data_IF_312508054834
#
_entry.id   IF_312508054834
#
_cell.length_a   1.000
_cell.length_b   1.000
_cell.length_c   1.000
_cell.angle_alpha   90.00
_cell.angle_beta   90.00
_cell.angle_gamma   90.00
#
_symmetry.space_group_name_H-M   'P 1'
#
loop_
_entity.id
_entity.type
_entity.pdbx_description
1 polymer ?
#
# COMPACT_ATOMS: atom_id res chain seq x y z
N UNK A 1 -8.90 7.36 -4.76
CA UNK A 1 -9.74 8.07 -6.06
C UNK A 1 -10.21 9.41 -4.82
N UNK A 2 -9.72 10.45 -6.08
CA UNK A 2 -10.27 11.99 -5.68
C UNK A 2 -11.70 11.90 -6.09
N UNK A 3 -12.48 13.27 -4.84
CA UNK A 3 -13.41 13.83 -5.25
C UNK A 3 -13.59 14.39 -6.68
N UNK A 4 -14.67 13.98 -7.19
CA UNK A 4 -14.86 14.39 -8.92
C UNK A 4 -16.06 15.75 -8.62
N UNK A 5 -16.36 16.01 -7.31
CA UNK A 5 -16.91 17.01 -7.32
C UNK A 5 -15.80 18.53 -7.23
N UNK A 6 -14.92 17.81 -6.24
CA UNK A 6 -14.05 18.96 -5.31
C UNK A 6 -12.90 19.36 -6.59
N UNK A 7 -12.51 18.58 -7.63
CA UNK A 7 -11.84 18.56 -8.50
C UNK A 7 -12.81 19.80 -9.20
N UNK A 8 -13.77 19.62 -9.68
CA UNK A 8 -14.42 20.70 -10.68
C UNK A 8 -15.03 21.92 -9.76
N UNK A 9 -15.13 21.78 -8.41
CA UNK A 9 -15.37 22.88 -7.42
C UNK A 9 -13.66 23.79 -7.39
N UNK A 10 -12.64 23.27 -7.52
CA UNK A 10 -11.42 23.93 -7.30
C UNK A 10 -10.73 23.38 -8.78
N UNK A 11 -10.58 23.90 -9.67
CA UNK A 11 -9.83 22.71 -10.36
C UNK A 11 -8.50 22.92 -10.88
N UNK A 12 -8.14 24.86 -10.42
CA UNK A 12 -6.72 24.95 -10.05
C UNK A 12 -5.66 24.51 -9.28
N UNK A 13 -6.44 24.28 -7.90
CA UNK A 13 -5.80 23.88 -7.05
C UNK A 13 -5.34 22.21 -7.31
N UNK A 14 -6.60 21.49 -7.99
CA UNK A 14 -5.82 20.40 -8.15
C UNK A 14 -4.95 19.81 -9.24
N UNK A 15 -4.75 21.00 -10.21
CA UNK A 15 -3.58 21.17 -11.29
C UNK A 15 -2.43 21.38 -10.24
N UNK A 16 -2.24 22.41 -10.04
CA UNK A 16 -1.37 22.72 -9.18
C UNK A 16 -0.51 21.72 -7.98
N UNK A 17 -1.50 20.99 -7.60
CA UNK A 17 -1.41 20.14 -6.32
C UNK A 17 -0.68 18.86 -7.00
N UNK A 18 -1.58 18.30 -8.40
CA UNK A 18 -1.32 16.86 -8.75
C UNK A 18 0.31 17.34 -10.37
N UNK A 19 0.35 18.39 -10.19
CA UNK A 19 2.02 18.65 -10.86
C UNK A 19 2.85 18.19 -10.35
N UNK A 20 3.04 18.84 -8.86
CA UNK A 20 4.17 17.95 -8.26
C UNK A 20 4.11 16.71 -7.97
N UNK A 21 3.21 15.94 -8.46
CA UNK A 21 3.39 14.62 -8.56
C UNK A 21 3.52 13.97 -9.59
N UNK A 22 3.77 15.03 -10.91
CA UNK A 22 3.86 14.61 -12.17
C UNK A 22 2.94 14.73 -12.87
N UNK A 23 1.51 15.11 -12.69
CA UNK A 23 0.12 14.84 -13.21
C UNK A 23 0.21 16.06 -14.28
N UNK A 24 -0.09 16.43 -15.64
CA UNK A 24 -0.02 17.41 -16.35
C UNK A 24 -1.44 17.84 -16.43
N UNK A 25 -1.20 19.35 -16.05
CA UNK A 25 -3.02 19.87 -15.85
C UNK A 25 -4.11 19.49 -17.06
N UNK A 26 -3.53 19.11 -18.30
CA UNK A 26 -4.43 18.69 -19.42
C UNK A 26 -5.45 17.69 -19.16
N UNK A 27 -4.49 16.29 -17.79
CA UNK A 27 -5.01 15.19 -17.96
C UNK A 27 -6.37 15.54 -16.66
N UNK A 28 -6.40 17.01 -15.68
CA UNK A 28 -7.51 17.33 -15.02
C UNK A 28 -8.35 17.84 -15.65
N UNK A 29 -8.12 18.25 -16.94
CA UNK A 29 -9.05 19.57 -17.90
C UNK A 29 -9.72 18.18 -18.67
N UNK A 30 -9.16 16.64 -18.98
CA UNK A 30 -10.21 15.65 -19.68
C UNK A 30 -11.33 15.28 -18.71
N UNK A 31 -10.36 15.29 -17.72
CA UNK A 31 -11.39 14.41 -16.48
C UNK A 31 -12.40 15.22 -16.18
N UNK A 32 -12.35 16.67 -16.06
CA UNK A 32 -13.78 17.56 -16.04
C UNK A 32 -15.00 17.36 -17.34
N UNK A 33 -14.41 17.58 -18.82
CA UNK A 33 -14.69 17.42 -19.45
C UNK A 33 -16.17 15.82 -19.79
N UNK A 34 -14.91 14.86 -19.23
CA UNK A 34 -15.90 13.53 -19.02
C UNK A 34 -16.72 13.54 -18.15
N UNK A 35 -16.75 14.50 -16.82
CA UNK A 35 -17.67 14.44 -16.35
C UNK A 35 -18.62 15.93 -16.46
N UNK A 36 -18.49 16.63 -17.16
CA UNK A 36 -19.29 17.56 -18.04
C UNK A 36 -20.38 16.64 -19.03
N UNK A 37 -19.58 16.04 -19.78
CA UNK A 37 -20.17 15.32 -21.01
C UNK A 37 -21.40 14.28 -20.15
N UNK A 38 -20.77 13.51 -19.18
CA UNK A 38 -21.65 12.57 -18.31
C UNK A 38 -23.23 12.94 -17.66
N UNK A 39 -23.10 14.33 -17.05
CA UNK A 39 -24.02 15.39 -16.73
C UNK A 39 -24.80 15.74 -18.05
N UNK A 40 -24.58 16.18 -19.20
CA UNK A 40 -25.52 16.19 -20.29
C UNK A 40 -26.06 15.12 -21.05
N UNK A 41 -24.96 14.27 -21.02
CA UNK A 41 -26.02 12.98 -21.42
C UNK A 41 -27.22 12.07 -20.72
N UNK A 42 -26.17 12.27 -18.84
CA UNK A 42 -27.72 11.76 -17.76
C UNK A 42 -28.91 12.70 -17.76
N UNK A 43 -28.49 14.12 -18.81
CA UNK A 43 -29.88 15.29 -18.50
C UNK A 43 -30.64 15.06 -19.70
N UNK A 44 -29.97 14.81 -20.98
CA UNK A 44 -30.45 14.10 -21.97
C UNK A 44 -31.30 12.81 -22.16
N UNK A 45 -30.78 11.70 -21.50
CA UNK A 45 -31.16 10.70 -21.43
C UNK A 45 -32.80 10.73 -19.98
N UNK A 46 -32.69 11.26 -19.18
CA UNK A 46 -33.62 11.36 -18.00
C UNK A 46 -34.81 12.15 -19.12
N UNK A 47 -34.83 13.16 -20.23
CA UNK A 47 -36.01 14.30 -20.42
C UNK A 47 -35.89 13.14 -21.27
N UNK A 48 -35.63 12.39 -22.17
CA UNK A 48 -35.98 11.42 -23.31
C UNK A 48 -36.97 10.23 -22.59
N UNK A 49 -36.30 9.85 -21.30
CA UNK A 49 -37.37 8.71 -20.53
C UNK A 49 -38.73 9.36 -19.75
N UNK A 50 -38.55 10.61 -19.50
CA UNK A 50 -39.76 11.15 -19.20
C UNK A 50 -40.98 11.22 -20.60
N UNK A 51 -40.05 12.02 -21.76
CA UNK A 51 -41.73 12.16 -22.83
C UNK A 51 -41.46 10.71 -23.32
N UNK A 52 -40.43 9.49 -23.03
CA UNK A 52 -41.45 8.45 -23.52
C UNK A 52 -42.16 7.63 -23.14
N UNK A 53 -42.38 7.93 -21.48
CA UNK A 53 -43.31 8.10 -20.45
C UNK A 53 -44.57 8.84 -20.66
N UNK A 54 -44.49 9.83 -21.27
CA UNK A 54 -45.33 10.66 -21.55
C UNK A 54 -46.38 10.32 -22.59
N UNK A 55 -45.50 9.62 -23.87
CA UNK A 55 -45.97 9.50 -25.03
C UNK A 55 -46.72 8.04 -24.58
N UNK A 56 -45.93 7.12 -23.56
CA UNK A 56 -47.09 5.82 -23.48
C UNK A 56 -48.54 6.10 -22.66
N UNK A 57 -48.10 7.31 -22.17
CA UNK A 57 -49.02 7.32 -21.59
C UNK A 57 -50.68 7.66 -22.18
N UNK A 58 -50.41 8.82 -23.16
CA UNK A 58 -50.76 9.05 -24.52
C UNK A 58 -51.50 7.86 -25.70
N UNK A 59 -50.53 6.91 -25.92
CA UNK A 59 -50.86 5.78 -26.34
C UNK A 59 -52.23 5.30 -25.70
N UNK A 60 -51.95 5.11 -24.40
CA UNK A 60 -52.71 4.23 -23.32
C UNK A 60 -54.43 4.85 -23.63
N UNK A 61 -54.34 5.96 -23.03
CA UNK A 61 -55.38 7.21 -23.58
C UNK A 61 -56.26 7.00 -24.88
N UNK A 62 -55.66 7.31 -26.23
CA UNK A 62 -55.87 6.59 -27.40
C UNK A 62 -56.75 5.33 -27.84
N UNK A 63 -55.69 4.62 -27.27
CA UNK A 63 -56.58 3.67 -27.57
C UNK A 63 -57.50 2.74 -26.53
N UNK A 64 -57.74 3.63 -25.50
CA UNK A 64 -59.03 3.46 -24.32
C UNK A 64 -60.29 4.36 -25.25
N UNK A 65 -59.77 5.42 -25.32
CA UNK A 65 -60.73 5.85 -26.85
C UNK A 65 -61.74 6.04 -27.97
N UNK A 66 -60.67 4.48 -28.14
CA UNK A 66 -60.96 3.88 -29.92
C UNK A 66 -60.11 4.77 -31.11
N UNK A 67 -59.05 5.73 -30.25
CA UNK A 67 -58.26 6.57 -31.66
C UNK A 67 -57.15 5.71 -31.96
N UNK A 68 -56.91 5.88 -33.40
CA UNK A 68 -55.34 5.68 -33.68
C UNK A 68 -54.25 6.20 -32.72
N UNK A 69 -53.42 5.00 -32.37
CA UNK A 69 -52.50 5.99 -31.71
C UNK A 69 -50.96 5.44 -32.45
N UNK A 70 -51.19 4.68 -33.78
CA UNK A 70 -50.25 4.31 -34.37
C UNK A 70 -48.61 5.18 -34.83
N UNK A 71 -48.81 6.35 -34.93
CA UNK A 71 -48.15 7.71 -35.52
C UNK A 71 -47.16 7.24 -33.38
N UNK A 72 -48.20 7.56 -32.77
CA UNK A 72 -47.29 7.87 -31.50
C UNK A 72 -46.58 6.68 -31.15
N UNK A 73 -47.27 5.32 -31.02
CA UNK A 73 -45.97 4.41 -31.14
C UNK A 73 -44.75 4.02 -31.85
N UNK A 74 -45.21 4.68 -33.10
CA UNK A 74 -43.65 4.72 -33.90
C UNK A 74 -42.81 5.71 -32.85
N UNK A 75 -42.95 6.63 -33.29
CA UNK A 75 -42.92 7.63 -32.18
C UNK A 75 -42.03 7.55 -30.72
N UNK A 76 -42.77 6.39 -30.06
CA UNK A 76 -42.25 6.19 -28.58
C UNK A 76 -41.35 4.72 -29.14
N UNK A 77 -41.31 4.51 -29.97
CA UNK A 77 -40.08 2.81 -30.66
C UNK A 77 -39.17 3.62 -31.25
N UNK A 78 -38.97 5.20 -31.75
CA UNK A 78 -38.14 6.01 -32.44
C UNK A 78 -37.50 6.84 -31.16
N UNK A 79 -37.98 6.57 -30.38
CA UNK A 79 -37.35 7.71 -28.88
C UNK A 79 -36.80 6.47 -28.08
N UNK A 80 -37.43 4.98 -27.96
CA UNK A 80 -36.76 3.92 -27.28
C UNK A 80 -35.05 3.60 -27.52
N UNK A 81 -35.46 3.58 -28.99
CA UNK A 81 -33.86 3.38 -29.90
C UNK A 81 -32.92 4.41 -29.70
N UNK A 82 -33.27 5.59 -29.46
CA UNK A 82 -32.45 6.94 -28.87
C UNK A 82 -31.67 6.51 -27.53
N UNK A 83 -32.72 6.02 -26.76
CA UNK A 83 -32.57 6.35 -25.24
C UNK A 83 -31.86 5.00 -24.98
N UNK A 84 -31.69 4.41 -25.60
CA UNK A 84 -30.65 3.10 -25.99
C UNK A 84 -29.16 3.31 -26.09
N UNK A 85 -29.09 4.44 -27.44
CA UNK A 85 -28.01 4.78 -27.83
C UNK A 85 -27.34 5.69 -26.80
N UNK A 86 -27.93 6.69 -26.64
CA UNK A 86 -27.60 7.74 -24.88
C UNK A 86 -27.48 6.58 -23.86
N UNK A 87 -27.77 5.99 -23.73
CA UNK A 87 -27.57 4.92 -22.64
C UNK A 87 -25.91 4.51 -22.63
N UNK A 88 -25.61 3.97 -24.09
CA UNK A 88 -24.74 3.15 -24.48
C UNK A 88 -23.82 4.29 -24.51
N UNK A 89 -24.04 5.44 -24.31
CA UNK A 89 -22.64 6.70 -24.12
C UNK A 89 -22.65 7.13 -23.38
N UNK A 90 -24.09 6.99 -22.13
CA UNK A 90 -23.33 7.17 -20.93
C UNK A 90 -22.34 6.42 -20.58
N UNK A 91 -22.42 4.81 -20.43
CA UNK A 91 -21.91 3.86 -20.18
C UNK A 91 -20.29 3.98 -20.34
N UNK A 92 -20.10 3.90 -21.93
CA UNK A 92 -19.09 4.37 -22.58
C UNK A 92 -17.59 5.88 -21.92
N UNK A 93 -18.34 6.70 -21.52
CA UNK A 93 -18.22 7.79 -20.83
C UNK A 93 -18.23 7.75 -19.49
N UNK A 94 -18.86 6.87 -18.59
CA UNK A 94 -18.60 6.80 -17.43
C UNK A 94 -17.18 5.69 -17.06
N UNK A 95 -17.63 4.34 -17.83
CA UNK A 95 -15.82 4.06 -17.84
C UNK A 95 -14.62 4.76 -18.10
N UNK A 96 -14.65 5.70 -19.43
CA UNK A 96 -13.32 6.42 -19.42
C UNK A 96 -13.33 7.48 -18.32
N UNK A 97 -14.39 7.84 -18.10
CA UNK A 97 -14.46 9.11 -16.64
C UNK A 97 -13.42 7.94 -15.32
N UNK A 98 -13.77 7.15 -15.20
CA UNK A 98 -13.52 6.45 -13.96
C UNK A 98 -12.06 5.92 -13.94
N UNK A 99 -11.70 5.25 -15.51
CA UNK A 99 -10.44 4.60 -15.67
C UNK A 99 -9.30 6.16 -15.40
N UNK A 100 -9.74 7.53 -16.02
CA UNK A 100 -8.78 8.20 -15.85
C UNK A 100 -9.07 9.35 -14.30
N UNK A 101 -10.03 9.08 -13.51
CA UNK A 101 -9.77 9.21 -12.09
C UNK A 101 -9.29 7.83 -11.44
N UNK A 102 -8.94 7.06 -12.12
CA UNK A 102 -8.27 5.79 -10.96
C UNK A 102 -7.12 5.91 -11.20
N UNK A 103 -6.32 7.19 -12.17
CA UNK A 103 -4.95 7.04 -12.81
C UNK A 103 -4.55 8.33 -12.00
N UNK A 104 -5.39 9.26 -11.58
CA UNK A 104 -4.83 9.99 -10.50
C UNK A 104 -4.42 9.87 -9.33
N UNK A 105 -3.72 10.22 -8.82
CA UNK A 105 -2.57 10.00 -7.57
C UNK A 105 -3.37 11.02 -6.18
N UNK A 106 -3.20 10.77 -5.14
CA UNK A 106 -3.76 11.18 -4.04
C UNK A 106 -3.05 12.86 -3.96
N UNK A 107 -3.94 14.00 -3.43
CA UNK A 107 -3.25 15.15 -2.79
C UNK A 107 -2.55 14.96 -2.11
N UNK A 108 -0.98 15.82 -2.45
CA UNK A 108 0.12 16.02 -1.26
C UNK A 108 -0.72 17.15 -0.21
N UNK A 109 0.15 16.62 0.74
CA UNK A 109 -0.05 17.20 2.25
C UNK A 109 0.73 18.84 1.73
N UNK A 110 0.20 20.29 2.17
CA UNK A 110 0.87 21.39 2.52
C UNK A 110 2.08 21.06 2.71
N UNK A 111 2.27 20.28 3.66
CA UNK A 111 3.95 20.35 3.93
C UNK A 111 5.20 19.50 3.74
N UNK A 112 4.64 19.12 2.33
CA UNK A 112 5.38 18.03 1.88
C UNK A 112 6.45 18.62 0.74
N UNK A 113 7.92 18.25 1.15
CA UNK A 113 8.62 19.04 -0.25
C UNK A 113 8.62 18.74 -1.34
N UNK A 114 8.64 19.78 -1.89
CA UNK A 114 8.48 19.71 -3.48
C UNK A 114 9.58 19.14 -4.31
N UNK A 115 9.32 17.86 -5.31
CA UNK A 115 10.34 17.02 -6.13
C UNK A 115 9.59 16.04 -7.00
N UNK A 116 9.96 15.52 -8.03
CA UNK A 116 9.54 14.91 -8.70
C UNK A 116 10.68 13.63 -8.65
N UNK A 117 11.72 13.66 -7.81
CA UNK A 117 12.40 12.54 -7.18
C UNK A 117 12.61 12.81 -5.84
N UNK A 118 13.32 11.26 -4.95
CA UNK A 118 13.81 11.60 -3.63
C UNK A 118 14.61 12.92 -3.37
N UNK A 119 15.44 13.55 -4.44
CA UNK A 119 15.94 14.71 -4.25
C UNK A 119 15.34 15.78 -3.28
N UNK A 120 15.67 16.29 -2.04
CA UNK A 120 14.88 17.11 -1.42
C UNK A 120 14.46 16.46 0.12
N UNK A 121 13.82 15.09 0.19
CA UNK A 121 13.75 14.74 1.29
C UNK A 121 14.57 14.91 2.37
N UNK A 122 13.42 15.36 3.91
CA UNK A 122 13.71 15.84 4.56
C UNK A 122 13.87 15.38 5.97
N UNK A 123 15.51 15.28 6.65
CA UNK A 123 15.33 14.43 7.79
C UNK A 123 14.54 15.20 9.06
N UNK A 124 13.27 14.50 9.57
CA UNK A 124 13.38 15.50 10.38
C UNK A 124 13.52 14.85 11.83
N UNK A 125 14.67 14.07 11.91
CA UNK A 125 15.23 13.36 13.20
C UNK A 125 16.20 11.84 12.93
N UNK A 126 17.34 12.08 13.80
CA UNK A 126 18.37 10.75 13.45
C UNK A 126 18.39 10.16 14.91
N UNK A 127 18.59 8.69 14.99
CA UNK A 127 18.20 8.02 16.71
C UNK A 127 19.05 7.30 16.62
N UNK A 128 19.77 7.16 17.49
CA UNK A 128 20.63 6.03 17.65
C UNK A 128 22.43 6.28 17.61
N UNK A 129 23.16 5.61 18.11
CA UNK A 129 24.84 5.83 18.16
C UNK A 129 25.07 4.60 16.89
N UNK A 130 25.47 5.32 15.93
CA UNK A 130 26.29 4.43 14.85
C UNK A 130 27.36 3.89 15.55
N UNK A 131 27.89 2.25 15.36
CA UNK A 131 29.12 1.65 15.77
C UNK A 131 30.49 2.00 15.02
N UNK A 132 31.31 2.39 15.97
CA UNK A 132 32.82 2.24 15.54
C UNK A 132 33.18 0.82 15.50
N UNK A 133 33.97 0.37 14.35
CA UNK A 133 34.12 -0.93 14.19
C UNK A 133 35.23 -1.03 14.13
N UNK A 134 36.24 -1.59 14.89
CA UNK A 134 37.60 -1.75 15.22
C UNK A 134 38.26 -2.45 13.33
N UNK A 135 37.26 -3.41 12.77
CA UNK A 135 37.61 -3.71 11.70
C UNK A 135 36.65 -3.41 10.42
N UNK A 136 36.58 -3.73 9.26
CA UNK A 136 35.89 -3.22 7.86
C UNK A 136 34.56 -4.04 8.04
N UNK A 137 33.43 -3.68 8.24
CA UNK A 137 32.54 -4.43 8.49
C UNK A 137 31.89 -4.68 7.67
N UNK A 138 31.26 -6.31 7.08
CA UNK A 138 30.87 -7.31 5.77
C UNK A 138 29.71 -6.87 5.81
N UNK A 139 29.18 -7.18 4.63
CA UNK A 139 27.86 -6.87 4.36
C UNK A 139 26.89 -8.04 4.80
N UNK A 140 25.90 -8.05 4.97
CA UNK A 140 25.08 -8.94 5.31
C UNK A 140 24.99 -10.58 4.73
N UNK A 141 24.80 -10.23 3.23
CA UNK A 141 24.84 -11.51 2.24
C UNK A 141 26.18 -12.30 2.80
N UNK A 142 27.66 -11.58 3.18
CA UNK A 142 28.65 -12.40 3.27
C UNK A 142 28.07 -12.88 4.49
N UNK A 143 28.10 -12.23 5.80
CA UNK A 143 28.17 -12.51 6.72
C UNK A 143 27.16 -13.83 7.14
N UNK A 144 25.88 -13.77 6.48
CA UNK A 144 24.96 -15.19 6.40
C UNK A 144 25.54 -15.91 5.71
N UNK A 145 25.60 -15.92 4.54
CA UNK A 145 26.63 -17.39 3.49
C UNK A 145 27.83 -17.82 4.43
N UNK A 146 28.47 -16.87 5.38
CA UNK A 146 29.36 -17.86 5.74
C UNK A 146 29.17 -18.11 7.08
N UNK A 147 28.07 -17.78 7.83
CA UNK A 147 27.57 -18.46 8.97
C UNK A 147 26.34 -19.77 8.43
N UNK A 148 26.23 -20.10 6.80
CA UNK A 148 25.76 -20.62 6.33
C UNK A 148 24.05 -20.73 6.70
N UNK A 149 23.80 -19.60 7.22
CA UNK A 149 22.38 -19.07 7.60
C UNK A 149 21.20 -18.50 6.24
N UNK A 150 22.11 -17.94 5.73
CA UNK A 150 21.83 -17.62 4.26
C UNK A 150 22.36 -18.12 2.90
N UNK A 151 21.19 -18.75 2.38
CA UNK A 151 21.46 -19.85 1.44
C UNK A 151 21.15 -19.03 -0.23
N UNK A 152 21.63 -18.33 -1.02
CA UNK A 152 21.23 -17.53 -2.35
C UNK A 152 21.31 -18.71 -3.46
N UNK A 153 22.35 -19.66 -3.47
CA UNK A 153 22.68 -20.37 -4.44
C UNK A 153 21.30 -21.47 -4.27
N UNK A 154 20.72 -22.05 -3.27
CA UNK A 154 19.58 -23.25 -3.71
C UNK A 154 18.61 -22.60 -4.03
N UNK A 155 18.70 -20.96 -3.35
CA UNK A 155 17.26 -20.44 -3.52
C UNK A 155 17.21 -20.06 -5.05
N UNK A 156 18.56 -19.70 -6.28
CA UNK A 156 18.48 -19.29 -7.40
C UNK A 156 17.97 -20.14 -8.09
N UNK A 157 18.39 -21.74 -7.60
CA UNK A 157 17.80 -23.33 -7.95
C UNK A 157 16.76 -23.18 -8.24
N UNK A 158 15.77 -23.16 -7.13
CA UNK A 158 14.69 -23.62 -6.83
C UNK A 158 13.80 -22.20 -7.74
N UNK A 159 13.90 -21.28 -7.33
CA UNK A 159 12.72 -19.79 -7.62
C UNK A 159 13.55 -19.21 -8.93
N UNK A 160 15.02 -18.82 -9.27
CA UNK A 160 15.53 -17.76 -9.75
C UNK A 160 16.27 -16.83 -8.44
N UNK A 161 17.06 -15.90 -9.31
CA UNK A 161 17.20 -14.84 -8.53
C UNK A 161 16.32 -13.67 -7.45
N UNK A 162 17.13 -13.39 -6.49
CA UNK A 162 15.86 -12.35 -5.43
C UNK A 162 14.78 -13.58 -4.75
N UNK A 163 15.59 -14.64 -4.45
CA UNK A 163 14.98 -15.18 -3.43
C UNK A 163 16.28 -15.94 -2.86
N UNK A 164 15.45 -16.37 -1.50
CA UNK A 164 16.70 -16.78 -0.03
C UNK A 164 16.34 -17.98 0.72
N UNK A 165 17.28 -19.00 0.95
CA UNK A 165 16.98 -19.65 2.02
C UNK A 165 17.33 -19.26 3.38
N UNK A 166 16.93 -18.96 4.12
CA UNK A 166 16.84 -19.17 5.72
C UNK A 166 17.50 -19.99 6.09
N UNK A 167 18.45 -20.66 6.72
CA UNK A 167 18.67 -21.78 7.50
C UNK A 167 18.72 -22.05 9.04
N UNK A 168 18.51 -22.59 9.98
CA UNK A 168 19.41 -23.17 11.21
C UNK A 168 18.19 -21.33 12.27
N UNK A 169 19.60 -21.19 12.76
CA UNK A 169 19.48 -20.35 13.32
C UNK A 169 18.91 -18.44 12.60
N UNK A 170 19.47 -18.41 11.27
CA UNK A 170 18.78 -17.33 10.26
C UNK A 170 17.20 -17.19 10.27
N UNK A 171 16.59 -18.47 10.23
CA UNK A 171 15.53 -18.93 10.20
C UNK A 171 15.11 -18.31 11.30
N UNK A 172 15.23 -18.80 12.63
CA UNK A 172 14.81 -18.78 13.92
C UNK A 172 15.05 -16.78 14.28
N UNK A 173 15.69 -16.33 13.86
CA UNK A 173 16.36 -14.97 13.83
C UNK A 173 15.28 -14.25 12.97
N UNK A 174 14.98 -14.61 11.41
CA UNK A 174 14.08 -13.66 10.90
C UNK A 174 12.23 -14.40 11.94
N UNK A 175 12.22 -15.39 12.46
CA UNK A 175 11.10 -15.55 13.44
C UNK A 175 11.12 -14.72 14.60
N UNK A 176 12.25 -14.55 15.38
CA UNK A 176 12.55 -13.70 16.26
C UNK A 176 11.95 -12.41 15.87
N UNK A 177 12.28 -11.99 15.09
CA UNK A 177 12.14 -10.45 14.92
C UNK A 177 10.70 -10.35 14.36
N UNK A 178 10.27 -11.08 13.70
CA UNK A 178 8.28 -10.07 13.01
C UNK A 178 7.62 -11.06 14.41
N UNK A 179 8.03 -12.05 15.35
CA UNK A 179 7.15 -12.60 16.33
C UNK A 179 7.57 -11.16 17.32
N UNK A 180 8.83 -10.33 18.01
CA UNK A 180 8.82 -9.72 18.26
C UNK A 180 8.24 -8.34 18.19
N UNK A 181 8.12 -7.80 16.92
CA UNK A 181 7.38 -7.26 15.63
C UNK A 181 5.95 -7.00 16.46
N UNK A 182 5.19 -8.30 16.27
CA UNK A 182 3.63 -8.32 16.57
C UNK A 182 3.56 -8.26 17.88
N UNK A 183 4.32 -8.70 19.27
CA UNK A 183 4.20 -8.84 20.78
C UNK A 183 4.49 -7.21 21.13
N UNK A 184 5.11 -6.05 20.10
CA UNK A 184 5.22 -5.19 20.40
C UNK A 184 3.89 -3.95 19.99
N UNK A 185 3.27 -4.18 18.66
CA UNK A 185 2.41 -3.93 18.23
C UNK A 185 0.96 -4.26 18.81
N UNK A 186 0.94 -5.20 19.53
CA UNK A 186 -0.38 -5.45 20.30
C UNK A 186 -0.26 -4.76 21.45
N UNK A 187 0.76 -4.66 22.15
CA UNK A 187 1.16 -3.31 23.34
C UNK A 187 0.70 -2.30 23.16
N UNK A 188 0.81 -1.85 21.61
CA UNK A 188 0.40 -0.09 21.69
C UNK A 188 -1.24 -0.43 20.74
N UNK A 189 -1.90 -1.41 21.02
CA UNK A 189 -3.18 -1.40 20.92
C UNK A 189 -3.89 -2.15 19.43
N UNK A 190 -3.04 -2.64 18.89
CA UNK A 190 -3.00 -3.17 17.18
C UNK A 190 -4.03 -4.79 17.34
N UNK A 191 -4.75 -5.13 17.05
CA UNK A 191 -5.16 -6.48 16.79
C UNK A 191 -4.92 -7.18 15.88
N UNK A 192 -3.60 -8.43 16.41
CA UNK A 192 -3.28 -9.14 15.33
C UNK A 192 -4.61 -9.60 14.28
N UNK A 193 -3.94 -9.78 13.18
CA UNK A 193 -4.86 -10.77 11.72
C UNK A 193 -4.13 -11.49 11.10
N UNK A 194 -4.54 -12.81 10.75
CA UNK A 194 -3.85 -13.88 9.56
C UNK A 194 -4.87 -13.39 8.45
N UNK A 195 -4.72 -12.77 7.74
CA UNK A 195 -5.14 -11.96 6.31
C UNK A 195 -4.75 -13.24 5.15
N UNK A 196 -5.95 -13.35 3.92
CA UNK A 196 -5.90 -14.01 3.02
C UNK A 196 -4.46 -13.26 2.08
N UNK A 197 -3.50 -14.11 1.50
CA UNK A 197 -2.41 -13.75 0.88
C UNK A 197 -2.48 -13.79 -0.92
N UNK A 198 -3.79 -14.37 -1.19
CA UNK A 198 -4.12 -14.35 -2.48
C UNK A 198 -5.86 -13.28 -2.52
N UNK A 199 -5.24 -12.50 -3.05
CA UNK A 199 -6.86 -11.36 -3.21
C UNK A 199 -7.31 -11.20 -4.51
N UNK A 200 -8.83 -10.95 -4.78
CA UNK A 200 -9.48 -10.17 -5.76
C UNK A 200 -9.17 -9.44 -6.10
N UNK A 201 -9.43 -8.58 -7.83
CA UNK A 201 -9.04 -7.29 -8.46
C UNK A 201 -9.52 -6.01 -7.32
N UNK A 202 -10.97 -6.39 -7.01
CA UNK A 202 -11.29 -5.30 -6.29
C UNK A 202 -10.37 -4.92 -4.86
N UNK A 203 -9.74 -6.26 -4.19
CA UNK A 203 -9.10 -5.36 -3.03
C UNK A 203 -7.95 -4.78 -3.43
N UNK A 204 -6.81 -4.95 -4.87
CA UNK A 204 -6.19 -4.61 -5.62
C UNK A 204 -6.61 -3.13 -5.66
N UNK A 205 -7.70 -2.68 -6.41
CA UNK A 205 -8.15 -1.36 -7.03
C UNK A 205 -8.42 -0.42 -5.97
N UNK A 206 -9.15 -1.21 -4.09
CA UNK A 206 -9.18 -0.68 -3.29
C UNK A 206 -7.94 0.60 -2.59
N UNK A 207 -6.86 -0.54 -2.58
CA UNK A 207 -5.89 0.25 -2.26
C UNK A 207 -5.08 0.56 -3.49
N UNK A 208 -4.96 1.09 -4.56
CA UNK A 208 -4.26 1.75 -5.65
C UNK A 208 -3.31 1.08 -5.91
N UNK A 209 -3.14 -0.53 -5.82
CA UNK A 209 -2.13 -0.68 -6.72
C UNK A 209 -2.72 -1.09 -8.18
N UNK A 210 -4.42 -1.58 -8.02
CA UNK A 210 -5.05 -1.45 -9.62
C UNK A 210 -5.43 0.17 -9.50
N UNK A 211 -5.74 0.01 -11.16
CA UNK A 211 -4.96 -0.30 -12.13
C UNK A 211 -3.28 -0.09 -12.85
N UNK A 212 -2.81 1.27 -12.30
CA UNK A 212 -1.23 1.92 -12.19
C UNK A 212 0.16 0.54 -12.25
N UNK A 213 -0.41 -0.05 -11.35
CA UNK A 213 0.85 -1.15 -10.83
C UNK A 213 0.75 -2.53 -10.92
N UNK A 214 -0.37 -2.89 -12.10
CA UNK A 214 -0.37 -4.18 -12.30
C UNK A 214 0.70 -5.01 -13.02
N UNK A 215 1.64 -4.38 -13.71
CA UNK A 215 2.79 -4.77 -13.90
C UNK A 215 3.68 -5.11 -12.29
N UNK A 216 3.69 -4.64 -11.40
CA UNK A 216 4.48 -4.57 -10.21
C UNK A 216 4.15 -5.59 -9.52
N UNK A 217 2.98 -6.71 -9.96
CA UNK A 217 2.51 -8.17 -8.53
C UNK A 217 2.47 -9.31 -9.38
N UNK A 218 2.20 -10.18 -8.69
CA UNK A 218 2.22 -11.81 -9.26
C UNK A 218 0.91 -11.72 -9.33
N UNK A 219 0.67 -12.74 -10.24
CA UNK A 219 -1.27 -13.08 -10.87
C UNK A 219 -1.37 -14.68 -10.83
N UNK A 220 -2.18 -14.65 -10.60
CA UNK A 220 -2.25 -16.44 -10.75
C UNK A 220 -2.80 -16.92 -11.88
N UNK A 221 -2.22 -17.60 -13.16
CA UNK A 221 -2.38 -18.12 -13.96
C UNK A 221 -4.10 -19.00 -14.11
N UNK A 222 -5.04 -18.17 -14.87
CA UNK A 222 -6.65 -18.82 -15.02
C UNK A 222 -7.50 -18.30 -13.75
N UNK A 223 -7.19 -17.40 -12.99
CA UNK A 223 -8.20 -16.71 -12.05
C UNK A 223 -7.69 -15.14 -11.84
N UNK A 224 -8.56 -14.67 -11.38
CA UNK A 224 -8.53 -13.01 -11.49
C UNK A 224 -7.69 -12.53 -9.86
N UNK A 225 -6.96 -13.45 -9.83
CA UNK A 225 -6.30 -13.24 -8.32
C UNK A 225 -4.84 -13.34 -7.94
N UNK A 226 -4.75 -11.98 -7.33
CA UNK A 226 -3.30 -11.35 -7.12
C UNK A 226 -2.54 -12.16 -5.96
N UNK A 227 -1.23 -12.16 -6.01
CA UNK A 227 -0.39 -12.51 -4.75
C UNK A 227 -0.19 -11.01 -4.17
N UNK A 228 -0.46 -10.74 -2.73
CA UNK A 228 -0.68 -9.54 -1.79
C UNK A 228 1.31 -8.90 -2.25
N UNK A 229 1.42 -7.67 -2.29
CA UNK A 229 2.61 -7.19 -2.21
C UNK A 229 2.74 -6.59 -0.67
N UNK A 230 1.69 -6.77 0.07
CA UNK A 230 2.01 -5.48 1.33
C UNK A 230 0.87 -6.64 2.15
N UNK A 231 0.60 -6.60 3.43
CA UNK A 231 -0.57 -6.60 3.75
C UNK A 231 -1.51 -5.53 4.05
N UNK A 232 -1.05 -4.36 3.77
CA UNK A 232 -1.83 -3.65 3.34
C UNK A 232 -2.84 -3.30 2.84
N UNK A 233 -3.07 -4.63 1.56
CA UNK A 233 -4.26 -4.71 0.68
C UNK A 233 -4.99 -5.24 1.10
N UNK A 234 -5.51 -7.04 2.07
CA UNK A 234 -6.01 -7.56 3.01
C UNK A 234 -6.60 -6.04 4.16
N UNK A 235 -5.29 -5.67 4.64
CA UNK A 235 -6.09 -5.56 5.80
C UNK A 235 -6.82 -4.31 5.84
N UNK A 236 -6.47 -3.20 4.64
CA UNK A 236 -7.32 -1.72 4.17
C UNK A 236 -9.03 -2.24 3.44
N UNK A 237 -8.93 -3.62 3.10
CA UNK A 237 -10.07 -4.06 2.32
C UNK A 237 -11.02 -4.61 3.69
N UNK A 238 -10.56 -4.94 4.58
CA UNK A 238 -11.37 -6.13 5.50
C UNK A 238 -12.47 -4.75 5.96
N UNK A 239 -12.82 -3.50 5.92
CA UNK A 239 -13.99 -2.96 5.65
C UNK A 239 -14.58 -2.48 4.72
N UNK A 240 -14.44 -3.11 3.53
CA UNK A 240 -14.75 -2.42 2.46
C UNK A 240 -16.31 -2.77 1.71
N UNK A 241 -17.24 -1.76 1.67
CA UNK A 241 -18.31 -1.67 1.57
C UNK A 241 -19.16 -1.35 2.76
N UNK A 242 -18.69 -1.29 3.66
CA UNK A 242 -19.22 -1.34 5.15
C UNK A 242 -18.87 0.10 5.64
N UNK A 243 -19.92 0.80 6.68
CA UNK A 243 -20.41 1.51 7.37
C UNK A 243 -19.71 1.02 9.03
N UNK A 244 -18.42 1.65 9.50
CA UNK A 244 -17.79 1.03 10.09
C UNK A 244 -18.49 1.80 11.65
N UNK A 245 -19.20 1.28 12.49
CA UNK A 245 -19.54 1.83 13.68
C UNK A 245 -18.72 3.35 14.57
N UNK A 246 -19.26 4.20 15.06
CA UNK A 246 -18.60 5.52 15.20
C UNK A 246 -17.77 5.32 16.66
N UNK A 247 -18.03 4.18 17.44
CA UNK A 247 -17.64 3.42 18.19
C UNK A 247 -16.54 2.78 18.71
N UNK A 248 -16.01 2.12 17.38
CA UNK A 248 -14.68 1.55 17.01
C UNK A 248 -14.37 2.13 16.41
N UNK A 249 -13.88 3.37 16.16
CA UNK A 249 -12.69 4.27 15.36
C UNK A 249 -11.90 4.84 17.04
N UNK A 250 -10.58 5.08 16.52
CA UNK A 250 -9.94 4.68 15.86
C UNK A 250 -9.67 3.03 15.56
N UNK A 251 -9.43 2.30 14.49
CA UNK A 251 -9.48 0.37 14.40
C UNK A 251 -8.40 0.55 14.04
N UNK A 252 -6.96 -0.35 14.68
CA UNK A 252 -5.86 -0.70 14.45
C UNK A 252 -5.53 -1.83 14.18
N UNK A 253 -4.85 -2.43 13.40
CA UNK A 253 -4.73 -3.92 13.06
C UNK A 253 -3.68 -4.23 12.31
N UNK A 254 -2.86 -5.22 12.79
CA UNK A 254 -1.45 -5.78 12.27
C UNK A 254 -1.66 -6.66 11.85
N UNK A 255 -0.28 -7.41 10.80
CA UNK A 255 -0.68 -8.22 10.20
C UNK A 255 0.72 -8.62 9.64
N UNK A 256 1.64 -9.87 10.20
CA UNK A 256 2.91 -11.10 9.27
C UNK A 256 2.05 -11.36 8.48
N UNK A 257 2.88 -10.95 7.18
CA UNK A 257 2.40 -11.59 5.44
C UNK A 257 3.63 -11.87 4.92
N UNK A 258 4.07 -12.94 4.14
CA UNK A 258 4.88 -12.80 3.11
C UNK A 258 4.24 -11.37 1.97
N UNK A 259 5.15 -10.89 1.31
CA UNK A 259 5.01 -9.93 0.04
C UNK A 259 5.41 -10.70 -1.10
N UNK A 260 4.79 -10.40 -2.13
CA UNK A 260 5.21 -10.70 -3.39
C UNK A 260 5.40 -9.67 -3.92
N UNK A 261 6.95 -9.48 -5.02
CA UNK A 261 6.74 -7.91 -5.73
C UNK A 261 7.66 -8.29 -6.80
N UNK A 262 6.78 -8.38 -8.13
CA UNK A 262 7.31 -8.70 -9.57
C UNK A 262 8.74 -7.89 -9.64
N UNK A 263 9.03 -6.60 -8.72
CA UNK A 263 10.68 -6.17 -9.00
C UNK A 263 11.02 -5.44 -10.26
N UNK A 264 9.63 -5.14 -11.28
CA UNK A 264 9.51 -4.63 -12.87
C UNK A 264 10.68 -3.27 -12.53
N UNK A 265 11.17 -3.46 -13.36
CA UNK A 265 11.96 -1.68 -13.55
C UNK A 265 13.27 -1.98 -12.78
N UNK A 266 13.71 -2.79 -11.22
CA UNK A 266 14.82 -2.93 -10.91
C UNK A 266 16.00 -3.41 -11.18
N UNK A 267 16.18 -3.24 -12.78
CA UNK A 267 17.89 -4.05 -13.14
C UNK A 267 18.70 -3.69 -12.71
N UNK A 268 19.43 -4.47 -12.30
CA UNK A 268 20.65 -3.72 -11.47
C UNK A 268 20.79 -3.41 -10.53
N UNK A 269 20.02 -3.26 -9.76
CA UNK A 269 19.74 -2.25 -8.31
C UNK A 269 19.63 -3.57 -7.23
N UNK A 270 20.58 -3.32 -6.32
CA UNK A 270 20.34 -4.46 -5.54
C UNK A 270 20.55 -5.78 -5.01
N UNK A 271 20.96 -6.42 -6.09
CA UNK A 271 21.09 -7.90 -6.47
C UNK A 271 21.16 -8.54 -5.84
N UNK A 272 22.44 -8.46 -4.91
CA UNK A 272 22.71 -9.46 -3.88
C UNK A 272 21.95 -8.67 -2.33
N UNK A 273 21.69 -10.20 -1.97
CA UNK A 273 21.37 -9.81 -0.07
C UNK A 273 19.66 -9.63 -0.01
N UNK A 274 19.34 -9.21 1.23
CA UNK A 274 18.11 -9.19 1.71
C UNK A 274 17.05 -7.86 1.27
N UNK A 275 17.64 -6.82 0.49
CA UNK A 275 17.36 -5.58 0.47
C UNK A 275 16.05 -5.90 -0.41
N UNK A 276 15.87 -6.43 -1.75
CA UNK A 276 15.04 -6.10 -2.48
C UNK A 276 15.26 -7.47 -3.39
N UNK A 277 14.03 -8.20 -2.58
CA UNK A 277 13.61 -9.69 -3.13
C UNK A 277 12.26 -9.75 -3.50
N UNK A 278 11.90 -10.86 -4.19
CA UNK A 278 10.54 -10.86 -4.88
C UNK A 278 9.73 -11.67 -3.84
N UNK A 279 10.10 -12.09 -2.86
CA UNK A 279 9.07 -12.53 -1.23
C UNK A 279 10.30 -12.06 -0.31
N UNK A 280 9.60 -11.44 0.18
CA UNK A 280 9.95 -10.85 2.12
C UNK A 280 9.24 -10.96 2.75
N UNK A 281 8.87 -11.32 3.99
CA UNK A 281 7.85 -11.21 5.31
C UNK A 281 8.33 -9.40 5.71
N UNK A 282 6.68 -9.25 6.21
CA UNK A 282 6.53 -7.43 6.67
C UNK A 282 5.32 -7.59 7.65
N UNK A 283 5.74 -7.22 9.01
CA UNK A 283 4.85 -6.85 9.63
C UNK A 283 4.14 -5.69 9.31
N UNK A 284 2.95 -5.67 8.68
CA UNK A 284 2.19 -4.06 8.47
C UNK A 284 1.21 -3.93 9.75
N UNK A 285 1.23 -2.31 10.02
CA UNK A 285 0.31 -1.75 10.75
C UNK A 285 -0.23 -1.06 9.57
N UNK A 286 -2.25 -1.22 9.76
CA UNK A 286 -3.50 -0.58 9.54
C UNK A 286 -4.17 0.47 9.99
N UNK A 287 -4.68 1.66 9.69
CA UNK A 287 -5.40 2.29 10.86
C UNK A 287 -6.81 2.67 9.61
N UNK A 288 -7.74 2.57 10.53
CA UNK A 288 -8.73 3.40 9.97
C UNK A 288 -9.18 4.66 11.66
N UNK A 289 -9.56 5.66 10.81
CA UNK A 289 -9.40 6.56 11.87
C UNK A 289 -10.44 7.99 11.07
N UNK A 290 -10.88 8.55 11.95
CA UNK A 290 -11.82 10.16 11.49
C UNK A 290 -10.80 10.71 11.51
N UNK A 291 -11.31 11.72 10.17
CA UNK A 291 -10.62 12.83 9.60
C UNK A 291 -9.84 13.72 9.81
N UNK A 292 -10.39 13.98 11.58
CA UNK A 292 -9.32 15.56 12.34
C UNK A 292 -8.55 14.71 12.45
N UNK A 293 -8.34 13.04 13.30
CA UNK A 293 -7.40 12.50 13.90
C UNK A 293 -6.29 11.77 13.01
N UNK A 294 -6.37 11.76 11.72
CA UNK A 294 -5.48 11.37 11.14
C UNK A 294 -3.89 11.57 10.59
N UNK A 295 -3.66 12.91 11.18
CA UNK A 295 -1.94 13.31 11.05
C UNK A 295 -2.02 12.98 12.53
N UNK A 296 -2.45 13.20 13.41
CA UNK A 296 -2.27 11.97 14.54
C UNK A 296 -1.42 11.05 14.84
N UNK A 297 -2.43 10.37 14.40
CA UNK A 297 -2.31 9.20 13.59
C UNK A 297 -1.12 8.30 12.91
N UNK A 298 -0.83 9.36 12.46
CA UNK A 298 0.46 9.37 11.46
C UNK A 298 1.80 9.51 12.28
N UNK A 299 1.76 10.24 12.99
CA UNK A 299 2.72 10.95 14.08
C UNK A 299 2.75 9.41 15.08
N UNK A 300 1.82 8.55 15.68
CA UNK A 300 1.59 7.62 16.19
C UNK A 300 2.29 6.43 15.37
N UNK A 301 1.44 6.27 14.47
CA UNK A 301 2.18 4.94 13.48
C UNK A 301 3.80 5.10 13.61
N UNK A 302 4.00 6.15 12.85
CA UNK A 302 5.43 6.03 12.72
C UNK A 302 6.47 6.02 14.26
N UNK A 303 5.93 7.18 15.28
CA UNK A 303 6.74 6.11 16.32
C UNK A 303 6.46 4.93 16.83
N UNK A 304 5.52 4.30 16.41
CA UNK A 304 5.29 2.93 16.40
C UNK A 304 6.51 1.56 15.73
N UNK A 305 6.66 2.22 14.84
CA UNK A 305 7.95 1.37 13.81
C UNK A 305 8.89 1.94 14.49
N UNK A 306 9.24 3.56 15.28
CA UNK A 306 10.26 3.75 15.56
C UNK A 306 10.38 2.84 16.95
N UNK A 307 9.62 2.34 17.62
CA UNK A 307 9.74 1.98 18.75
C UNK A 307 10.81 0.15 18.55
N UNK A 308 10.08 -0.19 17.53
CA UNK A 308 10.49 -1.42 17.11
C UNK A 308 12.56 -1.50 17.27
N UNK A 309 12.83 -0.49 15.98
CA UNK A 309 14.35 0.12 15.92
C UNK A 309 14.95 0.73 17.23
N UNK A 310 13.92 0.95 18.47
CA UNK A 310 14.73 2.05 19.78
C UNK A 310 15.10 0.81 20.18
N UNK A 311 14.09 -0.41 20.24
CA UNK A 311 14.18 -1.31 21.28
C UNK A 311 15.42 -2.27 20.58
N UNK A 312 15.34 -2.52 19.19
CA UNK A 312 16.16 -3.36 18.89
C UNK A 312 18.19 -2.30 18.75
N UNK A 313 17.86 -1.46 19.24
CA UNK A 313 19.23 -0.46 19.07
C UNK A 313 20.13 -0.72 18.55
N UNK A 314 18.80 -0.22 16.78
CA UNK A 314 19.68 0.00 15.81
C UNK A 314 19.80 1.36 15.40
N UNK A 315 20.43 2.02 15.03
CA UNK A 315 20.32 3.34 14.16
C UNK A 315 19.81 3.92 13.29
N UNK A 316 18.86 4.91 13.23
CA UNK A 316 18.25 4.83 11.93
C UNK A 316 17.57 6.67 11.73
N UNK A 317 17.58 7.10 10.39
CA UNK A 317 17.00 8.77 11.00
C UNK A 317 15.08 8.24 10.37
N UNK A 318 14.72 9.09 10.35
CA UNK A 318 13.16 9.56 9.93
C UNK A 318 13.11 10.65 8.97
N UNK A 319 12.85 10.58 7.58
CA UNK A 319 12.68 11.59 6.50
C UNK A 319 10.80 11.46 6.39
N UNK A 320 10.85 12.87 5.92
CA UNK A 320 9.33 12.96 5.33
C UNK A 320 9.93 12.93 3.28
N UNK A 321 9.09 11.62 2.95
CA UNK A 321 9.59 12.14 1.69
C UNK A 321 8.75 13.25 0.58
N UNK A 322 9.47 13.34 -1.07
CA UNK A 322 8.88 14.49 -1.43
C UNK A 322 7.64 13.90 -2.08
N UNK A 323 7.11 15.02 -2.72
CA UNK A 323 5.91 15.35 -3.44
C UNK A 323 5.98 14.06 -4.98
N UNK A 324 7.00 13.58 -5.64
CA UNK A 324 7.44 12.52 -6.11
C UNK A 324 7.67 11.42 -5.95
N UNK A 325 8.45 11.27 -4.72
CA UNK A 325 8.80 9.59 -4.52
C UNK A 325 7.23 9.28 -3.48
N UNK A 326 6.30 9.73 -2.83
CA UNK A 326 5.53 9.20 -2.03
C UNK A 326 4.20 8.05 -2.74
N UNK A 327 4.52 7.34 -2.25
CA UNK A 327 3.29 6.08 -2.68
C UNK A 327 2.13 6.63 -3.53
N UNK A 328 1.18 6.22 -4.26
CA UNK A 328 -0.13 7.00 -5.23
C UNK A 328 -1.09 7.47 -4.50
N UNK A 329 -0.91 6.61 -3.11
CA UNK A 329 -1.74 6.52 -2.23
C UNK A 329 -2.12 8.11 -1.67
N UNK A 330 -0.65 7.96 -1.06
CA UNK A 330 -0.67 8.85 0.41
C UNK A 330 -0.97 10.47 -0.34
N UNK A 331 -0.88 11.00 1.02
CA UNK A 331 -0.79 12.17 0.59
C UNK A 331 0.54 12.73 1.86
N UNK A 332 1.24 11.99 2.96
CA UNK A 332 2.21 12.34 3.32
C UNK A 332 2.70 11.22 4.00
N UNK A 333 4.10 10.97 3.68
CA UNK A 333 5.22 9.63 4.02
C UNK A 333 6.25 9.65 4.56
N UNK A 334 6.45 9.26 5.60
CA UNK A 334 7.46 9.05 6.78
C UNK A 334 8.24 8.19 6.83
N UNK A 335 9.26 7.99 6.21
CA UNK A 335 10.42 6.83 5.88
C UNK A 335 11.47 6.82 7.05
N UNK A 336 11.22 5.12 7.43
CA UNK A 336 12.48 4.72 8.26
C UNK A 336 13.35 4.91 7.51
N UNK A 337 14.55 5.09 7.96
CA UNK A 337 15.83 4.17 7.27
C UNK A 337 16.57 4.05 8.08
N UNK A 338 16.96 2.65 8.72
CA UNK A 338 18.42 2.22 9.14
C UNK A 338 19.92 2.09 9.01
N UNK A 339 20.55 2.39 9.54
CA UNK A 339 22.27 2.65 8.74
C UNK A 339 22.25 0.68 8.84
N UNK A 340 23.72 1.31 7.24
CA UNK A 340 23.74 -0.45 7.02
C UNK A 340 25.49 0.17 6.68
N UNK A 341 25.73 -0.54 7.63
CA UNK A 341 27.46 -0.09 8.00
C UNK A 341 28.40 -0.51 6.90
N UNK A 342 28.29 -1.90 6.11
CA UNK A 342 29.01 -2.26 4.99
C UNK A 342 28.77 -1.41 3.69
N UNK A 343 27.97 -0.42 3.88
CA UNK A 343 26.81 0.33 2.61
C UNK A 343 27.63 1.71 2.87
N UNK A 344 27.75 2.07 4.06
CA UNK A 344 28.14 3.53 4.50
C UNK A 344 27.28 4.24 4.16
N UNK A 345 25.63 3.80 4.30
CA UNK A 345 24.84 4.85 4.56
C UNK A 345 22.83 4.27 5.21
N UNK A 346 22.13 5.23 4.74
CA UNK A 346 21.01 4.65 5.44
C UNK A 346 20.49 4.06 4.29
N UNK A 347 19.21 3.30 4.81
CA UNK A 347 18.49 2.49 3.88
C UNK A 347 16.85 2.39 4.69
N UNK A 348 15.73 2.26 3.60
CA UNK A 348 14.38 2.33 3.93
C UNK A 348 14.25 1.11 4.80
N UNK A 349 13.56 0.97 5.99
CA UNK A 349 13.16 -0.34 6.74
C UNK A 349 11.30 0.08 6.65
N UNK A 350 10.78 1.02 6.55
CA UNK A 350 9.63 1.07 7.11
C UNK A 350 9.26 2.46 6.25
N UNK A 351 7.94 2.85 6.13
CA UNK A 351 6.98 3.24 4.92
C UNK A 351 6.16 3.75 5.73
N UNK A 352 5.98 5.33 6.44
CA UNK A 352 4.29 5.00 7.40
C UNK A 352 3.45 5.85 6.32
N UNK A 353 2.34 6.33 6.09
CA UNK A 353 1.47 7.04 5.03
C UNK A 353 0.34 7.24 5.62
N UNK A 354 -0.19 8.79 5.32
CA UNK A 354 -1.56 9.29 5.76
C UNK A 354 -1.84 8.95 4.16
N UNK A 355 -3.35 8.34 4.28
CA UNK A 355 -4.08 8.08 2.51
C UNK A 355 -5.25 9.38 2.68
N UNK A 356 -5.42 9.57 3.73
CA UNK A 356 -6.84 10.87 3.77
C UNK A 356 -8.04 9.48 3.36
N UNK A 357 -9.44 10.14 2.78
CA UNK A 357 -10.39 9.14 1.95
C UNK A 357 -9.60 8.60 0.98
N UNK A 358 -8.81 8.87 0.20
CA UNK A 358 -8.55 8.13 -0.91
C UNK A 358 -8.69 6.66 -1.24
N UNK A 359 -8.45 5.93 -0.40
CA UNK A 359 -8.59 3.98 -0.28
C UNK A 359 -10.04 4.21 -0.11
N UNK A 360 -10.96 4.83 1.31
CA UNK A 360 -12.18 4.55 1.67
C UNK A 360 -12.66 5.27 0.87
N UNK A 361 -12.81 6.07 -0.26
CA UNK A 361 -13.45 6.21 -1.63
C UNK A 361 -13.76 4.76 -2.74
N UNK A 362 -12.52 4.70 -2.51
CA UNK A 362 -12.24 3.31 -3.98
C UNK A 362 -13.24 2.29 -2.83
N UNK A 363 -12.91 2.12 -1.58
CA UNK A 363 -13.30 0.69 -1.08
C UNK A 363 -14.88 0.75 -0.45
N UNK A 364 -15.45 2.11 -1.12
CA UNK A 364 -16.24 2.05 -0.03
C UNK A 364 -16.81 2.03 1.52
N UNK A 365 -15.91 2.71 2.08
CA UNK A 365 -15.85 2.66 3.62
C UNK A 365 -16.10 3.70 4.38
N UNK A 366 -16.76 3.44 4.95
CA UNK A 366 -17.64 5.15 5.63
C UNK A 366 -17.97 5.01 7.34
N UNK A 367 -18.51 6.09 8.10
CA UNK A 367 -18.54 5.75 9.34
C UNK A 367 -19.78 7.01 9.14
N UNK A 368 -20.26 7.06 10.77
CA UNK A 368 -20.80 8.18 10.81
C UNK A 368 -20.64 9.42 11.85
N UNK A 369 -21.20 10.53 11.34
CA UNK A 369 -20.41 11.47 12.16
C UNK A 369 -21.73 11.90 13.55
N UNK A 370 -20.87 13.08 14.20
CA UNK A 370 -22.34 12.90 15.22
C UNK A 370 -23.57 13.68 15.12
N UNK A 371 -23.70 13.73 13.54
CA UNK A 371 -24.62 14.89 12.83
C UNK A 371 -25.70 13.67 12.21
N UNK A 372 -24.96 12.04 12.28
CA UNK A 372 -25.81 11.02 11.49
C UNK A 372 -25.41 10.93 10.40
N UNK A 373 -24.42 11.93 9.71
CA UNK A 373 -24.31 11.66 8.09
C UNK A 373 -23.05 10.98 7.94
N UNK A 374 -22.56 10.33 6.76
CA UNK A 374 -21.97 9.80 6.43
C UNK A 374 -20.78 10.22 5.84
N UNK A 375 -19.77 9.97 6.57
CA UNK A 375 -18.05 10.70 5.89
C UNK A 375 -17.57 9.16 5.54
N UNK A 376 -16.69 9.45 4.95
CA UNK A 376 -15.33 8.51 4.57
C UNK A 376 -14.62 8.55 5.84
N UNK A 377 -13.86 7.54 5.99
CA UNK A 377 -12.94 7.18 7.05
C UNK A 377 -11.78 7.80 6.60
N UNK A 378 -10.36 8.21 7.04
CA UNK A 378 -9.00 7.95 6.38
C UNK A 378 -8.70 6.79 6.87
N UNK A 379 -7.94 6.49 6.23
CA UNK A 379 -6.98 5.07 6.15
C UNK A 379 -5.23 5.43 6.00
N UNK A 380 -4.45 4.70 7.29
CA UNK A 380 -3.34 4.86 7.04
C UNK A 380 -2.38 3.52 6.99
N UNK A 381 -1.73 3.50 6.71
CA UNK A 381 -0.32 2.13 6.33
C UNK A 381 0.84 2.49 7.25
N UNK A 382 1.33 1.83 7.66
CA UNK A 382 2.92 2.12 8.21
C UNK A 382 3.28 0.37 8.49
N UNK A 383 4.77 0.29 7.68
CA UNK A 383 5.47 -0.96 7.97
C UNK A 383 5.99 -1.33 9.28
N UNK A 384 6.06 -2.65 10.31
CA UNK A 384 6.11 -2.45 11.64
C UNK A 384 7.23 -3.09 11.90
N UNK A 385 8.29 -4.56 11.03
CA UNK A 385 8.58 -3.64 10.01
C UNK A 385 8.78 -4.52 8.59
N UNK A 386 9.72 -4.38 7.96
CA UNK A 386 10.07 -5.13 6.97
C UNK A 386 11.05 -6.03 7.51
N UNK A 387 10.65 -6.99 7.18
CA UNK A 387 11.57 -7.75 8.37
C UNK A 387 12.69 -8.39 8.01
N UNK A 388 13.14 -9.01 6.57
CA UNK A 388 14.57 -8.90 6.03
C UNK A 388 15.06 -8.04 5.95
N UNK A 389 14.75 -6.67 6.02
CA UNK A 389 15.47 -5.67 6.07
C UNK A 389 16.37 -5.73 7.07
N UNK A 390 15.01 -5.44 8.07
CA UNK A 390 15.36 -5.74 9.55
C UNK A 390 16.52 -6.53 10.05
N UNK A 391 16.57 -7.81 9.66
CA UNK A 391 17.67 -8.52 9.46
C UNK A 391 18.73 -8.66 9.05
N UNK A 392 18.76 -8.08 7.89
CA UNK A 392 20.09 -7.42 7.28
C UNK A 392 20.75 -6.64 7.91
N UNK A 393 19.94 -5.54 8.73
CA UNK A 393 20.60 -4.42 9.68
C UNK A 393 21.13 -5.41 10.94
N UNK A 394 20.47 -5.98 11.57
CA UNK A 394 21.10 -6.85 12.38
C UNK A 394 22.31 -7.58 12.41
N UNK A 395 22.03 -8.18 11.82
CA UNK A 395 23.92 -9.48 10.78
C UNK A 395 25.12 -8.15 10.76
N UNK A 396 24.61 -6.91 10.00
CA UNK A 396 25.53 -6.14 9.93
C UNK A 396 25.88 -4.63 11.34
N UNK A 397 24.97 -4.03 11.60
CA UNK A 397 25.20 -3.42 13.33
C UNK A 397 25.66 -4.33 14.10
N UNK A 398 25.38 -5.71 14.60
CA UNK A 398 25.73 -7.06 15.45
C UNK A 398 26.71 -7.46 15.17
N UNK A 399 27.52 -7.47 13.84
CA UNK A 399 28.82 -8.22 13.92
C UNK A 399 29.92 -8.59 14.58
N UNK A 400 30.61 -9.17 14.58
CA UNK A 400 31.70 -9.09 15.67
C UNK A 400 33.47 -9.73 14.72
N UNK A 401 34.29 -8.91 15.13
CA UNK A 401 35.54 -9.54 14.57
C UNK A 401 35.91 -10.73 13.86
N UNK A 402 35.40 -12.60 14.53
CA UNK A 402 35.12 -13.20 13.98
C UNK A 402 34.16 -13.96 13.25
N UNK A 403 33.16 -12.94 12.70
CA UNK A 403 32.42 -13.49 11.72
C UNK A 403 30.82 -14.08 11.96
N UNK A 404 31.11 -14.03 13.68
CA UNK A 404 29.45 -14.00 14.53
C UNK A 404 29.13 -12.88 14.72
N UNK A 405 27.47 -13.17 15.11
CA UNK A 405 26.58 -12.33 14.97
C UNK A 405 26.16 -11.88 16.42
N UNK A 406 26.11 -10.63 17.08
CA UNK A 406 25.46 -11.09 18.42
C UNK A 406 23.98 -10.79 18.20
N UNK A 407 23.33 -11.40 19.61
CA UNK A 407 21.56 -11.00 19.02
C UNK A 407 21.03 -9.96 20.07
N UNK A 408 20.80 -8.84 19.47
CA UNK A 408 20.12 -7.74 20.01
C UNK A 408 18.79 -8.41 21.51
N UNK A 409 18.95 -7.75 22.48
CA UNK A 409 18.68 -8.29 24.16
C UNK A 409 17.47 -8.86 23.87
N UNK A 410 16.83 -7.79 23.10
CA UNK A 410 15.40 -7.83 23.01
C UNK A 410 14.77 -8.93 22.21
N UNK A 411 15.62 -9.80 21.67
CA UNK A 411 15.71 -10.97 20.77
C UNK A 411 15.86 -12.42 21.39
N UNK A 412 16.71 -12.02 22.10
CA UNK A 412 17.21 -13.48 23.07
C UNK A 412 16.18 -14.21 23.66
N UNK A 413 15.32 -14.13 24.00
CA UNK A 413 13.79 -14.73 24.30
C UNK A 413 12.87 -15.66 23.45
N UNK A 414 12.87 -14.84 22.50
CA UNK A 414 12.54 -15.38 21.02
C UNK A 414 13.47 -16.78 20.33
N UNK A 415 14.64 -16.43 20.74
CA UNK A 415 15.78 -17.16 19.89
C UNK A 415 16.14 -17.98 21.14
N UNK A 416 15.08 -18.76 22.19
CA UNK A 416 15.47 -19.90 22.90
C UNK A 416 16.95 -19.63 24.40
N UNK A 417 16.85 -18.56 24.19
CA UNK A 417 18.14 -17.86 24.82
C UNK A 417 19.67 -18.15 24.14
N UNK A 418 19.78 -18.12 23.13
CA UNK A 418 21.03 -17.90 21.95
C UNK A 418 21.24 -16.41 22.22
N UNK A 419 22.61 -16.59 22.62
CA UNK A 419 23.07 -15.14 22.78
C UNK A 419 24.22 -14.16 21.68
N UNK A 420 24.35 -15.80 20.95
CA UNK A 420 25.23 -14.99 19.70
C UNK A 420 24.87 -16.31 18.29
N UNK A 421 25.21 -15.90 17.06
CA UNK A 421 25.23 -16.98 15.84
C UNK A 421 26.80 -17.27 15.62
N UNK A 422 27.11 -18.34 15.62
CA UNK A 422 28.63 -18.53 15.37
C UNK A 422 27.89 -19.34 14.29
N UNK A 423 29.71 -20.15 13.70
CA UNK A 423 29.76 -21.70 12.70
C UNK A 423 29.47 -22.51 13.07
N UNK A 424 29.55 -22.83 13.94
CA UNK A 424 29.11 -23.94 15.18
C UNK A 424 27.93 -24.38 15.36
N UNK A 425 27.14 -23.49 15.52
CA UNK A 425 25.86 -23.02 16.14
C UNK A 425 24.67 -23.10 14.89
N UNK A 426 25.18 -22.35 14.07
CA UNK A 426 23.94 -21.71 13.07
C UNK A 426 23.24 -22.95 12.42
N UNK A 427 23.80 -23.49 11.88
CA UNK A 427 22.92 -24.98 11.41
C UNK A 427 23.70 -26.23 11.87
N UNK A 428 22.73 -27.18 12.52
CA UNK A 428 22.91 -28.22 13.33
C UNK A 428 23.28 -29.91 12.25
N UNK A 429 22.37 -29.53 11.03
CA UNK A 429 22.35 -30.27 10.11
C UNK A 429 24.23 -30.64 9.50
N UNK A 430 24.41 -29.04 9.23
CA UNK A 430 25.82 -28.90 8.76
C UNK A 430 26.89 -29.44 9.17
N UNK A 431 26.84 -29.36 10.61
CA UNK A 431 27.99 -29.86 11.29
C UNK A 431 27.74 -31.20 11.50
N UNK A 432 27.09 -32.12 11.48
CA UNK A 432 27.19 -33.42 11.34
C UNK A 432 27.57 -34.09 10.08
N UNK A 433 27.77 -33.11 9.20
CA UNK A 433 28.89 -34.08 7.52
C UNK A 433 29.79 -34.17 7.73
N UNK A 434 30.51 -33.27 8.75
CA UNK A 434 31.77 -33.12 8.72
C UNK A 434 32.83 -33.61 10.01
N UNK A 435 31.87 -34.94 10.35
CA UNK A 435 32.15 -35.74 11.52
C UNK A 435 31.69 -37.25 10.67
#
# INVERSE_FOLDING_TARGET
>A
MLDIKKIRQEPDFYKEKLATRGVKPEEIDEVIALDKKRRELLQQTETMKAQRNEASKKIGEAKRNGESADAAIKETRELGDKIKELDTEVEANDAELHDKMAHLPNVPHDGVPVSLTEDGAVELRKVGKVRDFDFEPKHHWDIGENLGILDFDRAGKVSGARFVYYLGLGAQLERAVYNFMLDEHMKEGYTEVLPPYIVNADSMYGTGQFPKFKEGVYQVNGEDMTLIPTAEVPLTNYYRGEVIPTEELPVYVTALTPSFRSEAGAAGRDTRGLIRMHQFNKVEMVKYTKPENSWDELEKMTANAENILKKLNLPYHVITLTTGDMSFTASETHDLELWMPAQNKYREVSSCSNCLDFQARRMHTQYRDENGKLQYVHTLNGSGLAVGRTVAAILENYQNADGSVTIPEVLVPYMHGVTKITKENAVPFRNKVNK
#
